data_IF_733533796848
#
_entry.id   IF_733533796848
#
_cell.length_a   1.000
_cell.length_b   1.000
_cell.length_c   1.000
_cell.angle_alpha   90.00
_cell.angle_beta   90.00
_cell.angle_gamma   90.00
#
_symmetry.space_group_name_H-M   'P 1'
#
loop_
_entity.id
_entity.type
_entity.pdbx_description
1 polymer ?
#
# COMPACT_ATOMS: atom_id res chain seq x y z
N UNK A 1 8.37 18.35 -3.57
CA UNK A 1 7.48 16.98 -2.83
C UNK A 1 8.71 16.17 -1.76
N UNK A 2 8.77 16.26 -1.20
CA UNK A 2 9.09 15.17 0.24
C UNK A 2 8.76 13.82 0.45
N UNK A 3 9.17 12.85 0.03
CA UNK A 3 9.15 11.73 0.37
C UNK A 3 9.97 10.83 1.57
N UNK A 4 9.42 10.63 2.43
CA UNK A 4 9.89 9.81 3.53
C UNK A 4 9.60 8.59 3.64
N UNK A 5 11.12 8.35 3.16
CA UNK A 5 11.59 6.69 3.20
C UNK A 5 10.71 5.63 4.34
N UNK A 6 9.97 5.19 4.71
CA UNK A 6 9.26 4.37 6.22
C UNK A 6 10.31 2.62 5.60
N UNK A 7 10.01 2.18 7.05
CA UNK A 7 10.13 1.05 7.42
C UNK A 7 8.59 -0.40 6.86
N UNK A 8 8.27 -0.70 5.56
CA UNK A 8 7.17 -1.85 5.18
C UNK A 8 7.85 -2.54 6.06
N UNK A 9 8.87 -3.49 6.63
CA UNK A 9 8.87 -4.64 7.76
C UNK A 9 9.07 -4.45 8.87
N UNK A 10 8.57 -2.97 9.16
CA UNK A 10 8.50 -2.53 11.06
C UNK A 10 6.82 -2.69 11.37
N UNK A 11 5.75 -3.37 10.21
CA UNK A 11 4.79 -3.54 10.40
C UNK A 11 4.33 -4.57 10.42
N UNK A 12 3.39 -5.13 11.59
CA UNK A 12 3.09 -6.48 11.73
C UNK A 12 2.88 -7.43 10.78
N UNK A 13 2.94 -8.93 10.64
CA UNK A 13 3.45 -9.45 9.74
C UNK A 13 2.05 -9.89 8.95
N UNK A 14 0.60 -10.11 9.45
CA UNK A 14 -0.74 -10.41 9.17
C UNK A 14 -0.78 -9.00 8.19
N UNK A 15 -0.01 -7.72 7.96
CA UNK A 15 -0.48 -6.40 7.55
C UNK A 15 0.56 -6.96 6.35
N UNK A 16 1.87 -7.10 6.48
CA UNK A 16 2.64 -7.48 5.44
C UNK A 16 2.35 -8.25 4.70
N UNK A 17 1.79 -9.41 5.03
CA UNK A 17 1.12 -10.53 4.39
C UNK A 17 -0.03 -9.89 3.84
N UNK A 18 -1.05 -9.15 4.27
CA UNK A 18 -2.25 -8.36 3.24
C UNK A 18 -1.33 -7.83 2.46
N UNK A 19 -0.47 -7.16 2.33
CA UNK A 19 -0.37 -5.84 1.14
C UNK A 19 0.65 -6.68 0.04
N UNK A 20 1.19 -8.20 0.74
CA UNK A 20 1.72 -8.74 -0.60
C UNK A 20 0.79 -9.77 -1.35
N UNK A 21 0.33 -10.01 -0.67
CA UNK A 21 -1.40 -11.03 -1.12
C UNK A 21 -2.00 -10.17 -2.17
N UNK A 22 -2.73 -9.23 -1.32
CA UNK A 22 -4.11 -8.60 -1.83
C UNK A 22 -3.62 -7.28 -2.65
N UNK A 23 -3.45 -7.39 -3.59
CA UNK A 23 -2.61 -5.78 -4.12
C UNK A 23 -3.39 -6.31 -5.56
N UNK A 24 -4.46 -5.12 -5.96
CA UNK A 24 -4.67 -4.82 -7.21
C UNK A 24 -4.30 -4.33 -7.94
N UNK A 25 -3.64 -5.36 -9.00
CA UNK A 25 -2.88 -4.50 -10.39
C UNK A 25 -3.99 -4.34 -11.97
N UNK A 26 -4.09 -2.63 -11.80
CA UNK A 26 -4.73 -2.28 -13.28
C UNK A 26 -4.44 -3.40 -14.28
N UNK A 27 -3.12 -3.71 -14.88
CA UNK A 27 -2.69 -4.35 -15.85
C UNK A 27 -3.87 -5.42 -16.38
N UNK A 28 -3.51 -6.53 -15.31
CA UNK A 28 -3.79 -7.51 -14.89
C UNK A 28 -5.60 -7.54 -14.83
N UNK A 29 -6.30 -6.43 -14.40
CA UNK A 29 -7.68 -6.02 -13.87
C UNK A 29 -7.75 -7.19 -12.88
N UNK A 30 -7.18 -7.79 -11.88
CA UNK A 30 -7.25 -8.39 -11.26
C UNK A 30 -6.68 -8.22 -9.45
N UNK A 31 -7.46 -8.51 -8.73
CA UNK A 31 -7.12 -8.43 -7.23
C UNK A 31 -6.34 -9.88 -6.75
N UNK A 32 -5.69 -9.45 -5.62
CA UNK A 32 -5.19 -11.02 -4.87
C UNK A 32 -3.89 -11.57 -5.49
N UNK A 33 -3.31 -10.81 -6.66
CA UNK A 33 -2.18 -10.82 -7.46
C UNK A 33 -1.00 -10.78 -6.20
N UNK A 34 -1.19 -9.88 -5.43
CA UNK A 34 0.52 -9.71 -4.54
C UNK A 34 1.23 -8.89 -5.42
N UNK A 35 2.20 -8.10 -4.81
CA UNK A 35 3.11 -7.51 -4.82
C UNK A 35 4.39 -8.27 -4.50
N UNK A 36 5.75 -7.70 -5.53
CA UNK A 36 6.92 -7.92 -5.14
C UNK A 36 8.04 -6.74 -4.56
N UNK A 37 8.84 -6.87 -3.99
CA UNK A 37 10.09 -5.48 -3.74
C UNK A 37 8.50 -3.90 -2.84
N UNK A 38 8.10 -4.85 -2.46
CA UNK A 38 7.12 -3.69 -1.50
C UNK A 38 8.70 -2.13 -0.95
N UNK A 39 7.59 -1.02 -1.23
CA UNK A 39 8.85 0.30 -0.63
C UNK A 39 7.96 0.81 -0.44
N UNK A 40 7.51 1.27 1.42
CA UNK A 40 6.78 2.21 2.03
C UNK A 40 7.05 3.61 1.86
N UNK A 41 6.82 4.54 2.23
CA UNK A 41 6.66 5.49 1.91
C UNK A 41 5.90 6.25 2.22
N UNK A 42 6.07 8.34 2.98
CA UNK A 42 4.86 8.58 3.21
C UNK A 42 5.18 10.40 2.12
N UNK A 43 4.44 10.63 1.74
CA UNK A 43 4.12 11.69 0.81
C UNK A 43 2.98 12.72 1.46
N UNK A 44 3.09 13.84 1.54
CA UNK A 44 2.21 14.88 1.72
C UNK A 44 1.22 14.50 3.19
N UNK A 45 1.76 13.91 4.13
CA UNK A 45 1.44 12.92 5.52
C UNK A 45 0.69 11.88 4.56
N UNK A 46 0.90 11.23 3.49
CA UNK A 46 -0.07 9.67 3.42
C UNK A 46 0.82 8.96 3.18
N UNK A 47 0.69 7.81 3.58
CA UNK A 47 1.71 6.56 3.32
C UNK A 47 1.05 5.75 2.19
N UNK A 48 2.22 5.80 1.67
CA UNK A 48 1.86 4.72 0.24
C UNK A 48 2.69 3.82 0.20
N UNK A 49 2.69 2.47 -0.32
CA UNK A 49 3.28 1.54 -1.11
C UNK A 49 3.49 1.40 -2.09
N UNK A 50 4.46 1.10 -2.23
CA UNK A 50 5.27 0.82 -4.01
C UNK A 50 5.37 -0.71 -4.41
N UNK A 51 5.02 -1.10 -5.00
CA UNK A 51 6.12 -2.25 -5.61
C UNK A 51 5.52 -2.65 -7.29
N UNK A 52 5.73 -4.25 -7.19
CA UNK A 52 5.65 -4.76 -8.92
C UNK A 52 4.25 -5.62 -8.66
N UNK A 53 3.48 -5.81 -9.41
CA UNK A 53 2.78 -6.78 -9.58
C UNK A 53 3.61 -7.99 -9.62
N UNK A 54 2.97 -9.19 -8.60
CA UNK A 54 4.03 -10.54 -8.46
C UNK A 54 3.36 -11.16 -10.12
N UNK A 55 2.48 -11.08 -10.53
CA UNK A 55 1.70 -11.94 -12.03
C UNK A 55 2.76 -11.68 -13.55
N UNK A 56 2.48 -10.01 -13.34
CA UNK A 56 2.72 -9.24 -14.76
C UNK A 56 4.35 -8.51 -14.72
N UNK A 57 4.73 -7.94 -13.32
CA UNK A 57 5.63 -7.09 -13.33
C UNK A 57 5.42 -5.67 -12.88
N UNK A 58 4.40 -5.27 -13.43
CA UNK A 58 3.87 -3.73 -13.74
C UNK A 58 3.85 -3.55 -12.18
N UNK A 59 4.53 -1.67 -12.00
CA UNK A 59 4.26 -1.25 -10.40
C UNK A 59 3.01 -1.33 -10.26
N UNK A 60 2.92 -1.68 -9.24
CA UNK A 60 1.51 -0.90 -8.02
C UNK A 60 1.80 -0.26 -7.24
N UNK A 61 0.98 0.41 -6.69
CA UNK A 61 0.76 1.61 -5.75
C UNK A 61 -0.31 1.20 -4.86
N UNK A 62 -0.22 1.16 -3.16
CA UNK A 62 -1.33 0.95 -2.75
C UNK A 62 -1.12 2.26 -1.65
N UNK A 63 -2.12 3.15 -1.45
CA UNK A 63 -2.41 3.92 -0.42
C UNK A 63 -2.67 3.75 0.66
N UNK A 64 -2.19 3.64 1.65
CA UNK A 64 -2.67 3.08 3.18
C UNK A 64 -3.12 4.37 4.10
N UNK A 65 -4.91 4.43 3.86
CA UNK A 65 -5.56 5.32 4.84
C UNK A 65 -4.69 5.02 6.49
N UNK A 66 -4.77 5.72 6.71
CA UNK A 66 -4.12 5.59 8.56
C UNK A 66 -5.81 5.89 9.28
N UNK A 67 -5.79 5.36 10.05
CA UNK A 67 -7.28 5.86 10.97
C UNK A 67 -7.28 6.80 11.81
N UNK A 68 -6.11 7.76 11.33
CA UNK A 68 -6.42 9.17 12.17
C UNK A 68 -6.88 10.04 10.80
N UNK A 69 -6.99 9.65 9.40
CA UNK A 69 -7.80 9.96 8.61
C UNK A 69 -8.96 9.78 8.14
N UNK A 70 -9.75 9.02 8.56
CA UNK A 70 -11.33 8.42 8.88
C UNK A 70 -11.63 9.75 9.46
N UNK A 71 -12.20 10.40 8.59
CA UNK A 71 -12.90 11.61 9.04
C UNK A 71 -13.93 11.22 10.06
N UNK A 72 -13.63 12.30 11.12
CA UNK A 72 -14.95 12.44 12.19
C UNK A 72 -16.17 12.28 11.22
N UNK A 73 -16.93 11.07 11.25
CA UNK A 73 -17.54 10.51 10.72
C UNK A 73 -18.90 11.26 12.05
N UNK A 74 -18.87 12.18 12.31
CA UNK A 74 -20.09 13.03 13.07
C UNK A 74 -21.58 12.55 12.26
N UNK A 75 -22.12 11.73 12.95
CA UNK A 75 -23.62 11.70 12.41
C UNK A 75 -24.26 12.78 13.14
N UNK A 76 -24.08 13.88 12.80
CA UNK A 76 -25.52 14.70 13.81
C UNK A 76 -27.10 14.93 12.19
#
# INVERSE_FOLDING_TARGET
MERTERDFFARDKEDQDAFLSQTWCNNCMEADLGMVEPVEFEQEGVIFIEGKCAKCGEPVTTEIADDSTDGDWDDE
#
